data_IF_888363216385
#
_entry.id   IF_888363216385
#
_cell.length_a   1.000
_cell.length_b   1.000
_cell.length_c   1.000
_cell.angle_alpha   90.00
_cell.angle_beta   90.00
_cell.angle_gamma   90.00
#
_symmetry.space_group_name_H-M   'P 1'
#
loop_
_entity.id
_entity.type
_entity.pdbx_description
1 polymer ?
#
# COMPACT_ATOMS: atom_id res chain seq x y z
N UNK A 1 -10.99 -6.10 15.37
CA UNK A 1 -10.50 -5.00 14.94
C UNK A 1 -10.05 -5.13 13.38
N UNK A 2 -10.96 -4.52 12.56
CA UNK A 2 -10.17 -4.40 10.64
C UNK A 2 -9.27 -3.22 10.45
N UNK A 3 -8.45 -3.61 9.79
CA UNK A 3 -7.44 -2.81 9.05
C UNK A 3 -7.45 -2.61 7.72
N UNK A 4 -7.53 -1.19 6.71
CA UNK A 4 -7.63 -1.24 5.80
C UNK A 4 -6.95 0.27 5.25
N UNK A 5 -6.47 0.25 4.02
CA UNK A 5 -5.97 1.61 3.17
C UNK A 5 -6.63 2.04 2.68
N UNK A 6 -7.12 3.87 2.54
CA UNK A 6 -7.77 4.42 1.74
C UNK A 6 -6.80 5.19 0.96
N UNK A 7 -6.33 4.59 -0.36
CA UNK A 7 -5.60 5.39 -1.31
C UNK A 7 -6.16 6.62 -1.87
N UNK A 8 -6.88 7.47 -1.45
CA UNK A 8 -7.87 8.54 -2.18
C UNK A 8 -6.47 9.72 -2.36
N UNK A 9 -5.62 10.15 -1.78
CA UNK A 9 -4.53 11.23 -1.76
C UNK A 9 -3.95 10.42 -2.73
N UNK A 10 -3.26 9.24 -2.22
CA UNK A 10 -2.37 8.97 -3.11
C UNK A 10 -2.39 8.52 -4.90
N UNK A 11 -3.94 7.88 -5.16
CA UNK A 11 -4.89 8.23 -6.06
C UNK A 11 -4.54 9.40 -7.02
N UNK A 12 -4.88 10.37 -6.55
CA UNK A 12 -5.12 11.22 -6.99
C UNK A 12 -3.68 11.99 -7.33
N UNK A 13 -3.00 11.47 -6.68
CA UNK A 13 -1.64 12.03 -6.88
C UNK A 13 -1.00 11.37 -7.93
N UNK A 14 -0.95 9.89 -8.03
CA UNK A 14 -0.58 9.11 -8.75
C UNK A 14 -1.47 9.52 -10.68
N UNK A 15 -2.32 9.49 -10.41
CA UNK A 15 -3.16 9.76 -11.55
C UNK A 15 -2.99 10.90 -12.50
N UNK A 16 -2.82 11.99 -11.71
CA UNK A 16 -1.51 13.45 -11.99
C UNK A 16 -0.44 13.62 -12.37
N UNK A 17 0.50 12.51 -12.00
CA UNK A 17 1.98 12.25 -12.79
C UNK A 17 1.90 11.20 -14.02
N UNK A 18 2.93 11.81 -14.69
CA UNK A 18 3.33 10.92 -15.86
C UNK A 18 3.07 9.11 -15.45
N UNK A 19 2.61 8.81 -16.62
CA UNK A 19 2.55 7.25 -16.24
C UNK A 19 4.28 7.24 -15.23
N UNK A 20 4.52 5.40 -14.77
CA UNK A 20 5.70 5.14 -14.58
C UNK A 20 6.25 4.38 -15.50
N UNK A 21 7.80 4.71 -15.28
CA UNK A 21 8.80 4.32 -15.79
C UNK A 21 8.51 2.34 -16.16
N UNK A 22 8.75 2.20 -17.18
CA UNK A 22 8.87 1.00 -17.59
C UNK A 22 10.42 0.34 -17.39
N UNK A 23 11.28 0.90 -17.36
CA UNK A 23 12.64 0.87 -16.22
C UNK A 23 13.03 1.14 -15.26
N UNK A 24 13.31 0.10 -14.09
CA UNK A 24 13.27 -0.05 -13.11
C UNK A 24 13.89 0.69 -12.65
N UNK A 25 15.34 1.30 -13.43
CA UNK A 25 16.34 2.17 -12.85
C UNK A 25 15.88 3.51 -12.45
N UNK A 26 14.71 3.87 -13.29
CA UNK A 26 14.40 5.14 -13.40
C UNK A 26 13.05 4.81 -12.24
N UNK A 27 13.03 4.11 -11.51
CA UNK A 27 11.66 4.40 -10.49
C UNK A 27 12.75 4.45 -9.48
N UNK A 28 11.66 5.33 -8.13
CA UNK A 28 12.37 5.24 -6.63
C UNK A 28 12.69 4.62 -5.81
N UNK A 29 13.65 4.45 -4.90
CA UNK A 29 13.99 3.81 -3.83
C UNK A 29 13.23 4.17 -3.23
N UNK A 30 12.23 3.27 -2.68
CA UNK A 30 11.44 2.87 -1.32
C UNK A 30 12.46 2.88 -0.24
N UNK A 31 13.09 1.40 0.29
CA UNK A 31 13.95 1.40 1.07
C UNK A 31 15.02 0.84 0.43
N UNK A 32 15.92 0.51 1.20
CA UNK A 32 17.00 -0.02 0.73
C UNK A 32 17.52 -1.26 2.55
N UNK A 33 17.63 -2.02 2.64
CA UNK A 33 18.29 -3.09 4.02
C UNK A 33 19.30 -3.83 3.76
N UNK A 34 20.12 -4.51 4.80
CA UNK A 34 21.20 -5.49 4.36
C UNK A 34 20.04 -7.06 4.33
N UNK A 35 20.61 -7.63 3.65
CA UNK A 35 20.24 -8.96 3.18
C UNK A 35 20.79 -9.93 4.60
N UNK A 36 20.07 -10.48 5.83
CA UNK A 36 20.09 -11.58 6.49
C UNK A 36 21.18 -12.35 6.25
N UNK A 37 22.35 -12.37 7.08
CA UNK A 37 23.22 -13.08 6.53
C UNK A 37 24.22 -13.36 5.68
N UNK A 38 24.44 -12.07 5.22
CA UNK A 38 25.33 -11.77 3.90
C UNK A 38 25.91 -10.20 4.29
N UNK A 39 26.58 -9.89 3.21
CA UNK A 39 27.27 -8.24 3.27
C UNK A 39 26.61 -7.72 2.06
N UNK A 40 25.15 -8.10 1.43
CA UNK A 40 24.25 -7.56 0.04
C UNK A 40 23.52 -7.08 0.64
N UNK A 41 23.17 -6.08 -0.09
CA UNK A 41 22.16 -5.22 0.12
C UNK A 41 20.57 -4.91 -0.28
N UNK A 42 19.44 -5.17 -0.08
CA UNK A 42 18.32 -5.12 -0.77
C UNK A 42 17.76 -3.65 -1.05
N UNK A 43 17.42 -3.14 -2.19
CA UNK A 43 17.12 -2.11 -2.37
C UNK A 43 15.82 -2.42 -2.96
N UNK A 44 14.58 -2.17 -2.53
CA UNK A 44 13.12 -2.23 -3.37
C UNK A 44 13.09 -0.63 -3.80
N UNK A 45 12.66 -0.92 -5.42
CA UNK A 45 11.55 -0.47 -5.98
C UNK A 45 10.26 -0.43 -6.27
N UNK A 46 9.14 0.37 -6.79
CA UNK A 46 8.24 -0.28 -6.73
C UNK A 46 7.44 1.12 -7.92
N UNK A 47 6.39 0.63 -8.22
CA UNK A 47 5.64 1.42 -9.06
C UNK A 47 3.77 0.47 -8.95
N UNK A 48 2.94 1.73 -9.02
CA UNK A 48 1.69 1.73 -8.74
C UNK A 48 0.55 1.92 -9.87
N UNK A 49 -0.76 1.30 -9.92
CA UNK A 49 -1.43 1.67 -10.55
C UNK A 49 -2.69 1.44 -9.95
N UNK A 50 -3.68 1.59 -10.86
CA UNK A 50 -5.38 1.68 -10.05
C UNK A 50 -6.40 1.43 -10.92
N UNK A 51 -6.94 0.39 -10.61
CA UNK A 51 -8.14 -0.09 -11.58
C UNK A 51 -9.15 0.93 -10.62
N UNK A 52 -9.47 2.03 -11.49
CA UNK A 52 -10.51 2.41 -11.19
C UNK A 52 -12.35 1.81 -10.36
N UNK A 53 -12.67 0.71 -11.68
CA UNK A 53 -13.78 0.44 -11.79
C UNK A 53 -14.00 -0.71 -10.73
N UNK A 54 -12.78 -1.29 -10.45
CA UNK A 54 -12.63 -2.50 -9.69
C UNK A 54 -12.25 -2.05 -8.38
N UNK A 55 -11.47 -0.88 -7.91
CA UNK A 55 -11.04 -0.40 -6.80
C UNK A 55 -10.29 -1.40 -6.32
N UNK A 56 -9.14 -1.90 -7.11
CA UNK A 56 -7.84 -2.51 -6.81
C UNK A 56 -6.51 -1.69 -7.39
N UNK A 57 -5.68 -1.75 -6.55
CA UNK A 57 -4.29 -0.90 -5.97
C UNK A 57 -3.42 -2.25 -6.67
N UNK A 58 -2.81 -2.02 -8.19
CA UNK A 58 -2.07 -3.09 -8.00
C UNK A 58 -0.34 -2.63 -8.15
N UNK A 59 0.56 -3.30 -7.44
CA UNK A 59 1.82 -2.71 -6.89
C UNK A 59 2.59 -3.56 -7.43
N UNK A 60 3.87 -3.14 -8.34
CA UNK A 60 4.64 -4.12 -9.14
C UNK A 60 5.66 -3.56 -7.87
N UNK A 61 6.71 -5.04 -7.41
CA UNK A 61 7.76 -4.41 -6.54
C UNK A 61 8.83 -4.93 -7.26
N UNK A 62 10.53 -4.44 -7.00
CA UNK A 62 11.55 -4.51 -7.83
C UNK A 62 12.63 -4.96 -6.60
N UNK A 63 12.79 -6.16 -5.98
CA UNK A 63 13.99 -6.18 -5.44
C UNK A 63 15.29 -6.23 -5.70
N UNK A 64 16.43 -5.34 -5.85
CA UNK A 64 17.58 -5.70 -6.33
C UNK A 64 18.62 -5.72 -5.55
N UNK A 65 18.96 -6.92 -6.04
CA UNK A 65 20.22 -7.41 -4.82
C UNK A 65 21.68 -7.19 -5.20
N UNK A 66 21.91 -6.25 -4.29
CA UNK A 66 23.44 -5.70 -4.45
C UNK A 66 24.36 -6.47 -4.05
N UNK A 67 25.72 -6.41 -4.39
CA UNK A 67 27.16 -6.65 -4.10
C UNK A 67 28.02 -5.51 -4.42
N UNK A 68 28.65 -5.45 -3.43
CA UNK A 68 29.45 -4.25 -3.90
C UNK A 68 29.15 -3.04 -4.47
N UNK A 69 28.00 -2.80 -3.95
CA UNK A 69 26.85 -1.41 -4.93
C UNK A 69 26.31 -2.30 -6.24
N UNK A 70 26.74 -2.95 -6.53
CA UNK A 70 26.19 -3.56 -8.21
C UNK A 70 25.49 -4.35 -8.41
N UNK A 71 24.42 -4.31 -8.74
CA UNK A 71 22.83 -5.11 -8.64
C UNK A 71 23.48 -6.65 -9.85
N UNK A 72 23.28 -7.37 -8.80
CA UNK A 72 23.33 -8.79 -9.53
C UNK A 72 22.68 -9.34 -9.69
N UNK A 73 21.57 -9.07 -9.03
CA UNK A 73 19.99 -9.72 -9.23
C UNK A 73 18.84 -9.20 -9.12
N UNK A 74 17.72 -9.31 -9.54
CA UNK A 74 16.52 -8.93 -9.58
C UNK A 74 15.21 -9.66 -9.63
N UNK A 75 14.84 -9.61 -8.05
CA UNK A 75 13.39 -10.59 -8.03
C UNK A 75 12.27 -9.58 -8.43
N UNK A 76 10.92 -10.29 -8.50
CA UNK A 76 10.14 -9.03 -8.88
C UNK A 76 8.71 -9.78 -8.15
N UNK A 77 7.81 -9.00 -7.47
CA UNK A 77 6.74 -9.13 -6.68
C UNK A 77 5.47 -8.86 -7.12
N UNK A 78 4.46 -8.32 -6.96
CA UNK A 78 3.00 -8.20 -7.51
C UNK A 78 1.96 -8.34 -6.49
N UNK A 79 1.32 -7.17 -6.04
CA UNK A 79 0.19 -7.60 -4.74
C UNK A 79 -0.70 -6.52 -6.22
N UNK A 80 -2.13 -6.71 -5.37
CA UNK A 80 -3.24 -6.88 -5.70
C UNK A 80 -4.21 -6.53 -4.39
N UNK A 81 -4.22 -5.25 -4.40
CA UNK A 81 -4.97 -4.86 -2.82
C UNK A 81 -6.59 -4.31 -3.62
N UNK A 82 -7.74 -4.96 -2.67
CA UNK A 82 -9.29 -3.79 -3.16
C UNK A 82 -8.53 -2.48 -1.75
N UNK A 83 -9.26 -1.45 -1.87
CA UNK A 83 -9.18 -0.39 -1.42
C UNK A 83 -10.65 -0.16 -1.19
N UNK A 84 -11.56 0.06 -0.05
CA UNK A 84 -12.89 0.76 0.00
C UNK A 84 -12.50 1.86 0.61
N UNK A 85 -13.67 2.63 0.24
CA UNK A 85 -13.84 3.86 1.34
C UNK A 85 -14.18 3.90 2.57
N UNK A 86 -14.30 5.08 2.63
CA UNK A 86 -14.56 5.39 4.28
C UNK A 86 -15.92 4.99 4.63
N UNK A 87 -16.76 5.82 4.32
CA UNK A 87 -18.52 5.33 4.14
C UNK A 87 -18.79 3.81 3.22
N UNK A 88 -18.67 3.20 2.35
CA UNK A 88 -18.61 2.28 1.67
C UNK A 88 -18.14 1.46 3.32
N UNK A 89 -17.17 1.04 3.56
CA UNK A 89 -16.87 0.54 4.73
C UNK A 89 -17.67 -0.05 6.22
N UNK A 90 -18.26 1.86 6.53
CA UNK A 90 -19.14 1.51 7.66
C UNK A 90 -20.93 0.98 7.22
N UNK A 91 -20.98 1.42 6.12
CA UNK A 91 -22.10 0.13 5.35
C UNK A 91 -21.78 -1.28 4.98
N UNK A 92 -20.93 -1.51 4.74
CA UNK A 92 -20.80 -2.97 4.70
C UNK A 92 -20.54 -3.55 6.09
N UNK A 93 -19.96 -2.37 6.70
CA UNK A 93 -20.48 -3.17 8.70
C UNK A 93 -21.42 -3.84 9.10
N UNK A 94 -22.34 -2.09 8.95
CA UNK A 94 -23.25 -2.37 9.17
C UNK A 94 -24.57 -3.78 8.43
N UNK A 95 -24.31 -3.72 7.43
CA UNK A 95 -24.88 -4.79 6.62
C UNK A 95 -24.70 -6.23 7.33
N UNK A 96 -23.13 -6.04 7.60
CA UNK A 96 -22.98 -7.88 8.29
C UNK A 96 -23.27 -7.82 9.69
N UNK A 97 -24.07 -6.76 10.11
CA UNK A 97 -24.21 -6.95 11.61
C UNK A 97 -23.76 -6.45 12.37
N UNK A 98 -22.01 -6.18 12.06
CA UNK A 98 -21.75 -4.86 13.18
C UNK A 98 -21.52 -3.35 13.14
N UNK A 99 -21.59 -2.88 14.54
CA UNK A 99 -21.62 -1.58 15.11
C UNK A 99 -20.27 -0.78 15.49
N UNK A 100 -19.95 0.17 14.56
CA UNK A 100 -18.96 1.12 14.07
C UNK A 100 -18.82 1.47 15.79
N UNK A 101 -17.64 1.01 16.56
CA UNK A 101 -16.78 1.44 17.55
C UNK A 101 -16.19 3.16 17.50
N UNK A 102 -15.06 2.55 17.08
CA UNK A 102 -14.00 3.71 16.59
C UNK A 102 -13.45 3.67 15.21
N UNK A 103 -13.12 4.82 14.61
CA UNK A 103 -12.13 4.87 13.33
C UNK A 103 -11.30 5.48 13.37
N UNK A 104 -10.45 4.95 14.08
CA UNK A 104 -8.70 5.84 13.70
C UNK A 104 -7.95 5.83 12.39
N UNK A 105 -6.81 6.27 12.07
CA UNK A 105 -5.65 6.76 11.24
C UNK A 105 -4.83 6.29 11.17
N UNK A 106 -4.64 5.38 12.14
CA UNK A 106 -3.41 4.56 12.67
C UNK A 106 -3.65 3.52 13.70
N UNK A 107 -2.67 2.46 14.21
CA UNK A 107 -2.94 1.46 15.51
C UNK A 107 -2.65 2.55 16.90
N UNK A 108 -1.92 3.54 16.75
CA UNK A 108 -1.93 4.38 18.38
C UNK A 108 -3.02 5.01 18.07
N UNK A 109 -4.06 5.00 17.61
CA UNK A 109 -5.01 5.98 17.98
C UNK A 109 -5.18 7.37 17.43
N UNK A 110 -4.16 7.65 16.19
CA UNK A 110 -4.28 9.13 15.64
C UNK A 110 -5.52 9.27 14.82
N UNK A 111 -6.43 10.41 14.80
CA UNK A 111 -7.43 10.23 13.96
C UNK A 111 -7.42 10.51 12.59
N UNK A 112 -8.42 9.53 11.68
CA UNK A 112 -8.72 9.44 10.62
C UNK A 112 -8.74 11.31 9.76
N UNK A 113 -7.78 10.87 8.87
CA UNK A 113 -7.73 12.56 8.36
C UNK A 113 -8.35 12.20 6.73
N UNK A 114 -9.04 11.44 6.32
CA UNK A 114 -9.55 11.34 5.24
C UNK A 114 -9.15 10.55 4.13
N UNK A 115 -7.79 9.90 4.36
CA UNK A 115 -7.21 8.84 3.06
C UNK A 115 -5.88 8.52 4.53
N UNK A 116 -5.19 7.15 3.82
CA UNK A 116 -4.27 6.50 4.28
C UNK A 116 -4.76 5.32 5.08
N UNK A 117 -4.48 4.57 6.52
CA UNK A 117 -4.95 3.78 7.27
C UNK A 117 -6.33 4.01 7.74
N UNK A 118 -6.93 2.86 7.49
CA UNK A 118 -8.16 3.19 8.47
C UNK A 118 -8.16 1.81 8.84
N UNK A 119 -8.27 2.30 10.89
CA UNK A 119 -8.32 1.31 11.91
C UNK A 119 -9.61 1.52 12.20
N UNK A 120 -10.05 -0.03 12.11
CA UNK A 120 -12.28 0.12 12.28
C UNK A 120 -12.27 -0.45 13.59
N UNK A 121 -12.66 -0.51 14.85
CA UNK A 121 -13.17 -0.73 16.07
C UNK A 121 -14.70 -1.32 15.89
N UNK A 122 -15.44 -2.31 15.57
CA UNK A 122 -16.68 -2.49 15.45
C UNK A 122 -17.16 -3.51 16.74
N UNK A 123 -18.18 -4.01 16.83
CA UNK A 123 -18.58 -5.29 17.89
C UNK A 123 -19.69 -5.38 16.96
N UNK A 124 -20.32 -6.86 17.46
CA UNK A 124 -21.57 -7.12 17.00
C UNK A 124 -22.76 -6.82 17.64
N UNK A 125 -23.72 -6.16 16.81
CA UNK A 125 -25.15 -5.79 17.24
C UNK A 125 -25.61 -6.97 17.79
#
# INVERSE_FOLDING_TARGET
>A
VLNQFDPTADMVRVLNEPEPSQNVDELSVDMEFAEPGSQRTVRVRYRRGYALEAQIIRQEFFYEILDGGRVVDVERGELLLRYTYRYEMEHLLAVAGFRVVSLAGDFDGASYSGYGEQVWVAEVE
#
